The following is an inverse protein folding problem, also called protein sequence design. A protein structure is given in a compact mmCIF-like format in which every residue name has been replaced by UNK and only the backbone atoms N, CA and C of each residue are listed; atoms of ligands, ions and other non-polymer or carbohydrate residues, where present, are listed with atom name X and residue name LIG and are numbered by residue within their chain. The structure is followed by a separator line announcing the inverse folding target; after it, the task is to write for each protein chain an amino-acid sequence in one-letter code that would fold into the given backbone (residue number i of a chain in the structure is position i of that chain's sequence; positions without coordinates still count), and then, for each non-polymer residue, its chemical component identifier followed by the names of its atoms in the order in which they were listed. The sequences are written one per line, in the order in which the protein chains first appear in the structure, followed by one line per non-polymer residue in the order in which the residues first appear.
data_IF_762849058643
#
_entry.id   IF_762849058643
#
_cell.length_a   1.000
_cell.length_b   1.000
_cell.length_c   1.000
_cell.angle_alpha   90.00
_cell.angle_beta   90.00
_cell.angle_gamma   90.00
#
_symmetry.space_group_name_H-M   'P 1'
#
loop_
_entity.id
_entity.type
_entity.pdbx_description
1 polymer ?
#
# COMPACT_ATOMS: atom_id res chain seq x y z
N UNK A 1 -4.45 -58.72 -29.81
CA UNK A 1 -3.25 -59.15 -29.27
C UNK A 1 -3.03 -58.78 -27.62
N UNK A 2 -4.01 -59.28 -26.99
CA UNK A 2 -3.79 -59.10 -25.59
C UNK A 2 -2.33 -59.20 -24.81
N UNK A 3 -0.96 -58.03 -24.55
CA UNK A 3 -0.42 -58.72 -23.61
C UNK A 3 -0.84 -57.97 -21.77
N UNK A 4 -0.82 -59.23 -21.61
CA UNK A 4 -0.66 -59.43 -19.74
C UNK A 4 0.49 -59.04 -19.33
N UNK A 5 0.52 -58.68 -18.10
CA UNK A 5 1.40 -57.74 -17.30
C UNK A 5 1.44 -58.44 -15.86
N UNK A 6 2.04 -59.56 -15.90
CA UNK A 6 2.39 -60.59 -14.69
C UNK A 6 2.71 -59.42 -13.32
N UNK A 7 2.02 -59.71 -12.45
CA UNK A 7 2.41 -59.08 -10.87
C UNK A 7 3.18 -59.37 -10.27
N UNK A 8 4.57 -59.71 -9.77
CA UNK A 8 5.11 -60.60 -8.91
C UNK A 8 5.10 -59.90 -7.25
N UNK A 9 4.47 -60.58 -6.56
CA UNK A 9 4.57 -60.58 -5.21
C UNK A 9 5.64 -60.75 -4.45
N UNK A 10 6.64 -59.75 -3.32
CA UNK A 10 7.55 -59.78 -2.56
C UNK A 10 7.18 -59.94 -1.34
N UNK A 11 7.13 -61.41 -0.61
CA UNK A 11 7.15 -61.91 0.52
C UNK A 11 8.11 -61.32 1.43
N UNK A 12 8.01 -59.96 2.34
CA UNK A 12 9.14 -59.76 3.41
C UNK A 12 8.53 -59.78 4.79
N UNK A 13 9.60 -60.65 5.46
CA UNK A 13 9.64 -61.72 6.59
C UNK A 13 9.41 -59.96 7.81
N UNK A 14 8.77 -60.51 8.97
CA UNK A 14 8.16 -59.94 9.85
C UNK A 14 9.24 -60.40 10.85
N UNK A 15 10.38 -59.38 11.17
CA UNK A 15 11.10 -59.51 12.30
C UNK A 15 10.17 -58.66 13.70
N UNK A 16 9.95 -59.63 14.56
CA UNK A 16 9.56 -58.99 15.37
C UNK A 16 10.59 -58.93 16.97
N UNK A 17 11.03 -57.47 17.25
CA UNK A 17 11.50 -56.95 17.90
C UNK A 17 10.73 -56.58 19.28
N UNK A 18 10.97 -57.39 20.20
CA UNK A 18 10.31 -56.72 21.57
C UNK A 18 10.87 -55.58 22.20
N UNK A 19 10.47 -54.59 22.25
CA UNK A 19 10.82 -53.22 22.61
C UNK A 19 10.39 -53.38 24.63
N UNK A 20 11.18 -53.22 25.43
CA UNK A 20 10.81 -53.30 26.49
C UNK A 20 10.65 -51.53 27.20
N UNK A 21 9.50 -51.40 26.97
CA UNK A 21 9.08 -50.06 28.13
C UNK A 21 9.37 -49.65 29.30
N UNK A 22 10.65 -49.11 29.63
CA UNK A 22 11.27 -48.24 30.81
C UNK A 22 9.65 -47.17 31.35
N UNK A 23 8.89 -47.89 32.72
CA UNK A 23 8.21 -46.83 33.14
C UNK A 23 8.82 -46.21 34.40
N UNK A 24 9.17 -44.82 33.50
CA UNK A 24 9.28 -43.48 34.67
C UNK A 24 8.53 -42.99 35.47
N UNK A 25 8.46 -43.80 36.69
CA UNK A 25 7.73 -42.57 37.29
C UNK A 25 7.65 -41.09 37.06
N UNK A 26 6.03 -40.67 37.36
CA UNK A 26 5.42 -39.15 37.04
C UNK A 26 6.07 -38.40 38.16
N UNK A 27 7.19 -37.89 38.79
CA UNK A 27 7.31 -36.82 39.25
C UNK A 27 6.51 -35.50 39.07
N UNK A 28 5.25 -35.08 40.03
CA UNK A 28 4.28 -34.16 39.54
C UNK A 28 5.21 -32.81 40.04
N UNK A 29 5.58 -32.49 38.43
CA UNK A 29 5.72 -30.61 38.01
C UNK A 29 4.53 -30.03 38.99
N UNK A 30 4.77 -29.14 40.07
CA UNK A 30 4.01 -28.19 40.06
C UNK A 30 4.12 -27.20 39.30
N UNK A 31 3.36 -26.70 38.55
CA UNK A 31 3.07 -25.66 36.88
C UNK A 31 2.44 -24.36 38.18
N UNK A 32 3.97 -23.85 38.84
CA UNK A 32 3.34 -22.49 39.03
C UNK A 32 2.79 -21.77 38.05
N UNK A 33 1.60 -20.68 38.00
CA UNK A 33 1.41 -20.03 37.05
C UNK A 33 2.06 -19.07 36.95
N UNK A 34 2.17 -18.80 35.53
CA UNK A 34 3.27 -17.84 34.81
C UNK A 34 1.92 -16.72 35.16
N UNK A 35 2.29 -15.84 36.09
CA UNK A 35 1.45 -14.44 35.63
C UNK A 35 1.53 -14.11 34.23
N UNK A 36 0.90 -13.69 33.28
CA UNK A 36 1.05 -13.06 32.42
C UNK A 36 0.75 -11.42 32.90
N UNK A 37 1.16 -10.94 33.04
CA UNK A 37 1.54 -9.44 33.60
C UNK A 37 0.85 -8.55 31.70
N UNK A 38 -0.15 -9.08 31.36
CA UNK A 38 -0.71 -8.02 30.17
C UNK A 38 -0.42 -6.32 30.34
N UNK A 39 0.88 -6.24 30.12
CA UNK A 39 1.46 -4.71 29.57
C UNK A 39 0.45 -4.41 28.67
N UNK A 40 -0.60 -3.98 28.90
CA UNK A 40 -1.72 -3.54 28.09
C UNK A 40 -0.74 -2.34 27.73
N UNK A 41 0.49 -2.02 26.52
CA UNK A 41 0.70 -0.80 26.11
C UNK A 41 -0.89 -0.40 25.46
N UNK A 42 -1.14 0.22 26.12
CA UNK A 42 -2.50 1.35 25.89
C UNK A 42 -1.81 2.29 25.25
N UNK A 43 -1.44 2.26 23.95
CA UNK A 43 -0.97 3.23 22.97
C UNK A 43 -2.44 4.30 22.97
N UNK A 44 -2.49 5.71 23.35
CA UNK A 44 -3.21 6.77 23.91
C UNK A 44 -3.82 6.25 22.23
N UNK A 45 -5.54 6.17 22.54
CA UNK A 45 -6.39 6.49 21.63
C UNK A 45 -6.69 7.96 21.61
N UNK A 46 -5.42 8.14 20.98
CA UNK A 46 -5.13 10.13 20.58
C UNK A 46 -6.23 10.11 18.74
N UNK A 47 -7.39 10.74 19.05
CA UNK A 47 -8.12 10.77 17.74
C UNK A 47 -7.21 11.64 16.73
N UNK A 48 -7.09 11.55 15.93
CA UNK A 48 -6.03 12.28 14.55
C UNK A 48 -6.24 13.60 14.27
N UNK A 49 -5.06 14.05 14.34
CA UNK A 49 -4.63 15.31 14.48
C UNK A 49 -5.60 16.21 13.18
N UNK A 50 -6.34 17.34 13.27
CA UNK A 50 -6.87 18.19 12.22
C UNK A 50 -5.72 18.40 11.40
N UNK A 51 -5.60 19.32 10.37
CA UNK A 51 -4.63 20.18 9.74
C UNK A 51 -4.54 20.87 10.33
N UNK A 52 -5.10 21.99 11.05
CA UNK A 52 -4.89 23.05 11.57
C UNK A 52 -3.94 22.49 12.89
N UNK A 53 -3.86 21.54 13.49
CA UNK A 53 -3.65 21.00 14.28
C UNK A 53 -2.31 20.63 14.16
N UNK A 54 -2.15 19.96 13.18
CA UNK A 54 -0.86 19.30 12.39
C UNK A 54 0.35 20.62 12.50
N UNK A 55 -0.45 21.58 11.40
CA UNK A 55 0.29 22.97 10.82
C UNK A 55 0.65 23.76 11.99
N UNK A 56 0.33 23.48 12.81
CA UNK A 56 0.70 24.62 14.13
C UNK A 56 1.88 23.95 14.86
N UNK A 57 1.57 22.51 15.10
CA UNK A 57 3.00 21.38 15.33
C UNK A 57 3.89 21.38 14.75
N UNK A 58 4.05 21.21 13.54
CA UNK A 58 5.06 21.01 12.54
C UNK A 58 6.01 22.43 12.21
N UNK A 59 5.07 23.66 12.24
CA UNK A 59 5.50 25.05 11.84
C UNK A 59 6.94 25.26 11.98
N UNK A 60 7.45 24.71 13.80
CA UNK A 60 8.66 25.24 13.97
C UNK A 60 9.39 23.55 14.10
N UNK A 61 8.98 22.70 13.44
CA UNK A 61 9.56 21.77 12.85
C UNK A 61 11.17 22.10 12.58
N UNK A 62 12.81 21.46 12.17
CA UNK A 62 13.69 21.76 11.48
C UNK A 62 13.52 19.91 10.31
N UNK A 63 13.36 20.52 9.34
CA UNK A 63 12.74 19.31 8.29
C UNK A 63 14.42 19.46 7.13
N UNK A 64 14.65 18.59 6.70
CA UNK A 64 16.12 18.75 5.75
C UNK A 64 15.45 18.82 4.89
N UNK A 65 16.22 19.48 3.81
CA UNK A 65 15.73 19.95 2.49
C UNK A 65 15.11 18.43 1.34
N UNK A 66 14.03 18.84 0.85
CA UNK A 66 13.67 18.44 -0.58
C UNK A 66 14.94 17.43 -1.13
N UNK A 67 14.45 16.18 -1.21
CA UNK A 67 15.31 15.20 -2.08
C UNK A 67 14.32 14.26 -2.71
N UNK A 68 14.84 14.26 -3.64
CA UNK A 68 13.96 12.97 -4.80
C UNK A 68 15.23 12.23 -5.90
N UNK A 69 14.97 10.94 -6.27
CA UNK A 69 15.79 10.18 -6.85
C UNK A 69 15.08 9.85 -8.59
N UNK A 70 15.87 9.57 -9.07
CA UNK A 70 14.81 8.77 -10.41
C UNK A 70 15.81 7.49 -11.18
N UNK A 71 15.30 6.31 -10.77
CA UNK A 71 16.15 5.08 -11.13
C UNK A 71 15.18 4.11 -12.36
N UNK A 72 15.81 3.49 -12.98
CA UNK A 72 15.59 2.01 -13.79
C UNK A 72 14.94 1.23 -12.85
N UNK A 73 13.78 0.27 -13.06
CA UNK A 73 13.31 -0.40 -12.26
C UNK A 73 13.75 -2.10 -13.54
N UNK A 74 13.69 -3.33 -12.33
CA UNK A 74 14.06 -4.39 -13.12
C UNK A 74 12.73 -5.09 -12.72
N UNK A 75 12.08 -6.17 -14.03
CA UNK A 75 11.10 -7.14 -13.47
C UNK A 75 11.08 -7.68 -12.41
N UNK A 76 12.29 -8.27 -11.45
CA UNK A 76 12.32 -8.72 -10.54
C UNK A 76 11.79 -7.97 -9.24
N UNK A 77 12.57 -6.49 -9.26
CA UNK A 77 12.21 -5.80 -8.28
C UNK A 77 10.51 -5.38 -8.77
N UNK A 78 9.52 -5.25 -9.61
CA UNK A 78 8.41 -5.26 -9.47
C UNK A 78 7.43 -6.84 -9.28
N UNK A 79 8.22 -7.71 -9.16
CA UNK A 79 8.01 -9.08 -8.63
C UNK A 79 6.01 -9.31 -9.18
N UNK A 80 5.12 -9.17 -8.45
CA UNK A 80 4.12 -9.50 -8.63
C UNK A 80 3.27 -8.32 -8.65
N UNK A 81 3.34 -7.42 -8.86
CA UNK A 81 3.09 -6.09 -9.66
C UNK A 81 2.90 -5.64 -10.72
N UNK A 82 3.84 -6.79 -11.59
CA UNK A 82 4.21 -6.65 -13.01
C UNK A 82 4.17 -8.18 -13.46
N UNK A 83 3.86 -8.38 -14.49
CA UNK A 83 3.61 -9.75 -15.18
C UNK A 83 3.57 -9.47 -17.08
N UNK A 84 4.01 -10.56 -17.61
CA UNK A 84 3.64 -10.50 -19.31
C UNK A 84 2.38 -10.02 -19.63
N UNK A 85 2.21 -9.56 -20.11
CA UNK A 85 0.34 -9.05 -20.86
C UNK A 85 0.06 -8.08 -20.55
N UNK A 86 1.05 -7.31 -19.29
CA UNK A 86 0.90 -5.95 -18.66
C UNK A 86 0.70 -4.40 -19.92
N UNK A 87 0.08 -3.73 -20.24
CA UNK A 87 -0.32 -2.53 -20.69
C UNK A 87 1.28 -2.04 -21.27
N UNK A 88 1.87 -1.92 -19.88
CA UNK A 88 3.38 -1.03 -20.10
C UNK A 88 4.65 -1.76 -19.91
N UNK A 89 5.43 -2.07 -20.83
CA UNK A 89 6.62 -2.77 -20.15
C UNK A 89 7.60 -2.25 -19.24
N UNK A 90 7.92 -3.10 -18.76
CA UNK A 90 8.99 -2.87 -17.50
C UNK A 90 9.84 -1.52 -17.75
N UNK A 91 10.45 -1.35 -19.11
CA UNK A 91 11.77 -0.12 -19.53
C UNK A 91 11.00 0.85 -19.76
N UNK A 92 9.55 1.16 -19.82
CA UNK A 92 8.89 2.57 -19.49
C UNK A 92 8.49 2.90 -18.27
N UNK A 93 8.71 1.79 -17.33
CA UNK A 93 8.75 1.88 -15.95
C UNK A 93 9.96 2.88 -14.94
N UNK A 94 9.81 3.84 -14.41
CA UNK A 94 10.47 3.59 -13.43
C UNK A 94 10.30 3.96 -11.98
N UNK A 95 11.50 3.30 -11.27
CA UNK A 95 11.57 4.18 -9.99
C UNK A 95 11.66 5.61 -9.58
N UNK A 96 10.79 6.02 -8.33
CA UNK A 96 10.77 6.97 -7.87
C UNK A 96 11.05 7.63 -6.74
N UNK A 97 12.03 7.76 -5.61
CA UNK A 97 12.17 7.95 -4.72
C UNK A 97 12.17 9.46 -4.39
N UNK A 98 10.99 9.92 -3.29
CA UNK A 98 10.78 11.10 -2.54
C UNK A 98 10.94 11.28 -1.08
N UNK A 99 11.05 12.68 -0.77
CA UNK A 99 11.09 12.76 0.54
C UNK A 99 9.64 13.48 0.90
N UNK A 100 8.90 12.99 1.97
CA UNK A 100 8.03 13.28 2.38
C UNK A 100 8.06 13.46 3.55
N UNK A 101 6.98 14.03 4.21
CA UNK A 101 6.73 14.73 5.90
C UNK A 101 5.61 13.63 6.19
N UNK A 102 5.97 12.90 7.00
CA UNK A 102 4.93 11.95 8.06
C UNK A 102 4.03 12.28 8.57
N UNK A 103 3.06 11.37 9.19
CA UNK A 103 1.95 11.88 10.22
C UNK A 103 2.96 11.61 11.64
N UNK A 104 4.01 11.76 11.54
CA UNK A 104 4.97 11.82 12.74
C UNK A 104 5.49 13.34 12.94
N UNK A 105 5.48 14.17 12.27
CA UNK A 105 6.23 14.99 11.73
C UNK A 105 7.62 15.20 11.72
N UNK A 106 7.84 13.92 11.24
CA UNK A 106 9.68 13.98 10.78
C UNK A 106 9.31 13.56 9.36
N UNK A 107 10.61 13.38 8.70
CA UNK A 107 11.06 13.37 7.07
C UNK A 107 11.36 12.15 7.12
N UNK A 108 10.70 11.56 6.00
CA UNK A 108 10.84 10.00 5.26
C UNK A 108 11.51 9.78 4.07
N UNK A 109 11.76 9.15 3.73
CA UNK A 109 11.75 8.67 2.41
C UNK A 109 10.79 7.89 1.61
N UNK A 110 10.32 7.86 0.72
CA UNK A 110 9.36 6.80 -0.03
C UNK A 110 9.58 6.33 -1.24
N UNK A 111 9.07 5.21 -2.12
CA UNK A 111 9.57 4.77 -3.08
C UNK A 111 7.94 4.68 -4.12
N UNK A 112 7.85 5.16 -4.94
CA UNK A 112 7.08 4.90 -6.47
C UNK A 112 7.25 4.51 -7.45
N UNK A 113 6.90 3.64 -7.79
CA UNK A 113 6.75 3.07 -9.39
C UNK A 113 6.00 3.90 -10.50
N UNK A 114 6.28 4.49 -11.37
CA UNK A 114 5.29 5.53 -12.67
C UNK A 114 6.06 5.29 -13.48
N UNK A 115 4.99 5.73 -14.36
CA UNK A 115 5.46 5.65 -16.37
C UNK A 115 7.02 6.91 -16.08
N UNK A 116 7.87 6.13 -17.11
CA UNK A 116 8.81 7.48 -17.55
C UNK A 116 8.09 8.60 -17.57
N UNK A 117 6.78 8.95 -18.67
CA UNK A 117 6.39 9.87 -19.11
C UNK A 117 6.29 11.04 -17.97
N UNK A 118 5.70 10.19 -16.58
CA UNK A 118 5.25 11.39 -15.49
C UNK A 118 6.46 11.34 -14.48
N UNK A 119 7.31 10.29 -14.51
CA UNK A 119 8.07 10.57 -13.47
C UNK A 119 8.90 11.63 -12.98
N UNK A 120 9.69 12.72 -14.14
CA UNK A 120 9.87 14.21 -13.26
C UNK A 120 8.91 14.94 -12.68
N UNK A 121 7.48 15.28 -13.87
CA UNK A 121 6.43 15.93 -13.13
C UNK A 121 6.52 15.30 -11.11
N UNK A 122 6.47 13.55 -10.99
CA UNK A 122 6.14 13.12 -9.91
C UNK A 122 6.96 13.36 -9.12
N UNK A 123 8.06 13.63 -9.21
CA UNK A 123 9.11 14.83 -8.66
C UNK A 123 8.71 16.38 -8.16
N UNK A 124 8.63 16.81 -9.07
CA UNK A 124 7.96 18.19 -8.84
C UNK A 124 6.55 18.20 -7.91
N UNK A 125 5.70 17.34 -8.27
CA UNK A 125 4.90 17.83 -7.67
C UNK A 125 4.73 17.32 -5.81
N UNK A 126 5.64 15.71 -5.42
CA UNK A 126 6.04 15.38 -4.15
C UNK A 126 7.36 16.80 -3.77
N UNK A 127 7.46 17.42 -4.11
CA UNK A 127 8.16 18.74 -4.08
C UNK A 127 7.57 19.79 -3.39
N UNK A 128 6.33 19.77 -4.41
CA UNK A 128 5.46 21.02 -3.89
C UNK A 128 4.82 19.68 -2.32
N UNK A 129 4.22 19.16 -2.90
CA UNK A 129 3.43 18.35 -1.29
C UNK A 129 5.08 18.58 0.30
N UNK A 130 5.61 18.60 -0.35
CA UNK A 130 6.53 18.40 0.52
C UNK A 130 6.85 20.16 1.53
N UNK A 131 7.32 20.74 0.74
CA UNK A 131 6.98 22.97 1.16
C UNK A 131 6.43 22.87 1.49
N UNK A 132 4.56 22.71 1.24
CA UNK A 132 3.90 22.83 2.31
C UNK A 132 3.11 22.01 3.17
N UNK A 133 4.23 20.74 3.45
CA UNK A 133 3.97 20.41 4.51
C UNK A 133 3.15 19.24 4.61
N UNK A 134 2.06 18.71 3.62
CA UNK A 134 1.05 17.77 3.53
C UNK A 134 1.97 16.41 4.21
N UNK A 135 1.25 15.81 5.18
CA UNK A 135 1.94 14.36 5.40
C UNK A 135 1.21 13.09 5.18
N UNK A 136 1.88 12.40 4.40
CA UNK A 136 1.64 11.06 4.21
C UNK A 136 1.77 10.11 5.44
N UNK A 137 0.98 9.01 5.35
CA UNK A 137 0.93 7.81 6.26
C UNK A 137 2.51 7.00 6.12
N UNK A 138 2.55 6.81 5.13
CA UNK A 138 3.16 6.09 4.48
C UNK A 138 3.27 6.26 2.88
N UNK A 139 4.19 6.42 1.84
CA UNK A 139 4.75 6.18 0.79
C UNK A 139 5.64 4.73 0.11
N UNK A 140 5.27 3.56 -0.10
CA UNK A 140 5.57 2.64 -0.08
C UNK A 140 5.33 1.86 -1.99
N UNK A 141 6.31 1.59 -2.40
CA UNK A 141 5.71 0.38 -3.72
C UNK A 141 5.14 -0.79 -3.04
N UNK A 142 3.83 -1.32 -4.04
CA UNK A 142 2.75 -1.62 -3.78
C UNK A 142 3.18 -3.56 -3.48
N UNK A 143 4.35 -3.72 -4.10
CA UNK A 143 5.25 -5.10 -3.71
C UNK A 143 5.33 -5.28 -2.28
N UNK A 144 5.46 -4.40 -1.23
CA UNK A 144 5.66 -4.35 -0.38
C UNK A 144 4.41 -4.98 0.85
N UNK A 145 3.10 -4.97 -0.27
CA UNK A 145 2.22 -5.77 0.56
C UNK A 145 1.74 -6.24 -0.58
N UNK A 146 2.47 -7.60 -1.24
CA UNK A 146 2.08 -8.38 -2.11
C UNK A 146 1.28 -7.69 -3.35
N UNK A 147 1.60 -6.76 -3.97
CA UNK A 147 1.11 -6.15 -5.18
C UNK A 147 -0.69 -6.45 -4.49
N UNK A 148 -1.31 -6.72 -3.27
CA UNK A 148 -2.82 -6.47 -2.87
C UNK A 148 -2.99 -4.72 -2.46
N UNK A 149 -3.70 -4.86 -3.28
CA UNK A 149 -4.51 -3.19 -3.05
C UNK A 149 -5.89 -2.62 -1.44
N UNK A 150 -6.34 -3.77 -1.24
CA UNK A 150 -6.74 -3.81 0.07
C UNK A 150 -5.94 -3.65 1.37
N UNK A 151 -4.76 -4.43 1.42
CA UNK A 151 -3.93 -4.98 2.26
C UNK A 151 -2.72 -3.12 2.12
N UNK A 152 -2.80 -2.43 1.27
CA UNK A 152 -2.08 -1.26 0.86
C UNK A 152 -3.05 -0.28 1.69
N UNK A 153 -4.27 -0.19 1.12
CA UNK A 153 -5.12 0.52 1.52
C UNK A 153 -5.22 0.51 3.16
N UNK A 154 -5.60 -0.51 3.84
CA UNK A 154 -5.27 -0.67 4.80
C UNK A 154 -4.42 0.14 5.44
N UNK A 155 -3.10 -0.12 5.33
CA UNK A 155 -1.93 0.74 5.72
C UNK A 155 -1.83 1.70 5.77
N UNK A 156 -2.74 2.85 5.09
CA UNK A 156 -2.94 4.19 4.67
C UNK A 156 -1.76 4.07 3.91
N UNK A 157 -1.10 3.42 2.82
CA UNK A 157 -0.20 3.56 2.03
C UNK A 157 0.03 4.24 0.67
N UNK A 158 0.43 5.58 0.95
CA UNK A 158 0.43 5.81 -1.17
C UNK A 158 1.21 5.26 -1.88
N UNK A 159 0.68 4.79 -2.64
CA UNK A 159 1.39 3.86 -3.96
C UNK A 159 0.79 4.20 -5.24
N UNK A 160 1.29 3.90 -6.44
CA UNK A 160 1.42 4.59 -7.83
C UNK A 160 0.75 3.00 -8.86
N UNK A 161 1.86 2.59 -9.48
CA UNK A 161 1.65 1.29 -9.81
C UNK A 161 1.13 -0.10 -9.42
N UNK A 162 0.67 -0.95 -10.21
CA UNK A 162 0.08 -2.01 -10.13
C UNK A 162 -0.77 -2.25 -11.06
N UNK A 163 -0.40 -3.55 -11.73
CA UNK A 163 -0.95 -4.43 -13.08
C UNK A 163 -2.00 -5.00 -12.69
N UNK A 164 -2.71 -4.10 -12.83
CA UNK A 164 -4.35 -5.15 -12.73
C UNK A 164 -5.53 -4.50 -13.15
N UNK A 165 -6.79 -5.62 -13.40
CA UNK A 165 -7.32 -4.82 -14.01
C UNK A 165 -8.76 -3.96 -12.88
N UNK A 166 -9.20 -3.26 -13.29
CA UNK A 166 -10.65 -2.57 -12.83
C UNK A 166 -11.26 -3.93 -11.92
N UNK A 167 -11.79 -3.35 -10.88
CA UNK A 167 -12.64 -4.82 -10.31
C UNK A 167 -13.81 -5.20 -11.09
N UNK A 168 -14.27 -6.51 -11.37
CA UNK A 168 -15.40 -6.79 -11.97
C UNK A 168 -15.07 -6.39 -13.63
N UNK A 169 -14.41 -5.82 -14.08
CA UNK A 169 -13.76 -6.06 -15.51
C UNK A 169 -12.74 -6.54 -16.40
N UNK A 170 -12.76 -6.40 -16.93
CA UNK A 170 -11.84 -6.95 -18.08
C UNK A 170 -10.42 -6.04 -18.71
N UNK A 171 -11.24 -4.74 -18.39
CA UNK A 171 -10.08 -3.79 -18.45
C UNK A 171 -9.28 -3.04 -17.74
N UNK A 172 -7.64 -2.70 -17.76
CA UNK A 172 -6.88 -2.24 -16.94
C UNK A 172 -6.75 -1.17 -16.37
N UNK A 173 -6.55 -1.02 -14.88
CA UNK A 173 -6.80 -0.03 -14.24
C UNK A 173 -5.61 1.45 -14.88
N UNK A 174 -5.51 2.09 -14.42
CA UNK A 174 -4.77 3.64 -15.09
C UNK A 174 -3.53 3.28 -14.17
N UNK A 175 -3.39 2.77 -12.73
CA UNK A 175 -2.40 1.73 -12.36
C UNK A 175 -1.23 1.10 -12.94
N UNK A 176 -2.21 0.32 -13.92
CA UNK A 176 -1.20 -0.71 -14.86
C UNK A 176 -0.33 0.15 -15.85
N UNK A 177 -0.74 1.40 -15.93
CA UNK A 177 0.05 2.25 -17.09
C UNK A 177 1.13 3.52 -16.44
N UNK A 178 1.15 2.97 -14.94
CA UNK A 178 2.01 3.94 -14.16
C UNK A 178 1.54 5.62 -14.35
N UNK A 179 0.29 5.85 -14.53
CA UNK A 179 0.06 7.10 -14.62
C UNK A 179 -1.33 7.10 -13.79
N UNK A 180 -1.48 6.36 -12.16
CA UNK A 180 -2.45 7.25 -11.69
C UNK A 180 -1.17 6.74 -9.87
N UNK A 181 -1.93 7.37 -9.32
CA UNK A 181 -1.82 7.49 -7.82
C UNK A 181 -2.26 7.81 -6.77
N UNK A 182 -2.76 7.12 -5.48
CA UNK A 182 -3.58 6.98 -4.67
C UNK A 182 -2.83 7.76 -3.36
N UNK A 183 -4.00 8.67 -2.77
CA UNK A 183 -2.85 9.51 -1.61
C UNK A 183 -3.65 9.51 -0.54
N UNK A 184 -2.67 8.58 0.55
CA UNK A 184 -3.13 8.12 1.80
C UNK A 184 -5.00 7.28 1.85
N UNK A 185 -4.87 6.29 1.37
CA UNK A 185 -6.13 5.95 1.00
C UNK A 185 -6.95 5.61 1.63
N UNK A 186 -6.88 5.09 3.05
CA UNK A 186 -7.85 4.65 4.45
C UNK A 186 -8.77 6.48 4.58
N UNK A 187 -7.42 7.16 4.42
CA UNK A 187 -8.39 8.45 5.52
C UNK A 187 -8.69 9.03 3.84
N UNK A 188 -9.01 8.78 2.49
CA UNK A 188 -9.18 9.50 1.12
C UNK A 188 -9.94 8.34 0.88
N UNK A 189 -11.28 8.08 0.96
CA UNK A 189 -11.91 7.00 0.99
C UNK A 189 -11.96 6.74 -0.90
N UNK A 190 -12.25 5.69 -1.54
CA UNK A 190 -13.29 4.79 -2.47
C UNK A 190 -14.46 4.77 -2.52
N UNK A 191 -14.89 5.39 -2.74
CA UNK A 191 -16.94 5.07 -2.24
C UNK A 191 -17.41 4.73 -4.06
N UNK A 192 -17.94 3.10 -3.57
CA UNK A 192 -18.52 2.82 -4.70
C UNK A 192 -20.45 2.91 -4.27
N UNK A 193 -21.32 2.66 -4.55
CA UNK A 193 -22.88 2.61 -4.30
C UNK A 193 -23.10 3.43 -3.19
N UNK A 194 -22.37 4.36 -2.60
CA UNK A 194 -22.46 4.81 -1.52
C UNK A 194 -21.29 4.50 0.21
N UNK A 195 -20.89 3.88 -0.39
CA UNK A 195 -20.39 2.81 0.47
C UNK A 195 -18.51 2.84 0.28
N UNK A 196 -18.25 3.09 1.84
CA UNK A 196 -16.89 2.97 1.56
C UNK A 196 -16.11 1.68 1.46
N UNK A 197 -14.88 1.50 0.70
CA UNK A 197 -14.22 0.35 0.23
C UNK A 197 -12.93 0.69 0.73
N UNK A 198 -12.02 0.20 1.57
CA UNK A 198 -12.64 -1.00 2.22
C UNK A 198 -13.40 -0.48 3.45
N UNK A 199 -14.20 -1.07 4.65
CA UNK A 199 -15.20 -0.66 5.06
C UNK A 199 -14.55 0.51 6.46
N UNK A 200 -13.24 -0.12 6.67
CA UNK A 200 -12.32 0.35 7.61
C UNK A 200 -12.38 2.31 7.05
N UNK A 201 -12.55 2.45 6.25
CA UNK A 201 -12.46 3.78 5.37
C UNK A 201 -13.82 4.70 5.37
N UNK A 202 -14.52 4.11 6.52
CA UNK A 202 -16.29 4.73 6.50
C UNK A 202 -15.80 5.71 7.18
N UNK A 203 -15.57 5.66 8.54
CA UNK A 203 -15.42 7.44 9.28
C UNK A 203 -14.73 8.76 8.80
N UNK A 204 -14.07 8.44 7.59
CA UNK A 204 -13.26 9.21 6.76
C UNK A 204 -14.32 9.71 5.31
N UNK A 205 -15.62 8.99 5.54
CA UNK A 205 -17.03 9.84 4.50
C UNK A 205 -16.94 11.21 5.23
N UNK A 206 -16.75 11.71 6.27
CA UNK A 206 -17.34 12.98 6.99
C UNK A 206 -15.73 13.70 6.59
N UNK A 207 -15.70 14.52 5.23
CA UNK A 207 -14.80 15.25 5.33
C UNK A 207 -14.81 16.71 6.29
N UNK A 208 -15.64 17.12 6.84
CA UNK A 208 -15.35 18.20 7.97
C UNK A 208 -14.54 17.94 9.17
N UNK A 209 -13.91 16.72 9.37
CA UNK A 209 -13.24 16.21 10.07
C UNK A 209 -11.68 16.74 9.82
N UNK A 210 -11.42 16.96 8.76
CA UNK A 210 -10.78 17.66 8.22
C UNK A 210 -9.13 17.38 8.96
N UNK A 211 -8.88 15.97 8.97
CA UNK A 211 -8.09 15.79 9.69
C UNK A 211 -6.62 15.66 8.63
N UNK A 212 -5.45 15.44 8.93
CA UNK A 212 -3.82 15.64 8.70
C UNK A 212 -3.99 14.97 7.25
N UNK A 213 -3.50 15.17 5.91
CA UNK A 213 -3.56 13.92 5.40
C UNK A 213 -4.87 13.64 4.62
N UNK A 214 -5.94 14.39 4.56
CA UNK A 214 -6.75 14.38 4.09
C UNK A 214 -6.69 15.34 2.91
N UNK A 215 -7.51 14.96 1.81
CA UNK A 215 -8.13 15.54 0.61
C UNK A 215 -9.31 16.67 0.77
N UNK A 216 -9.43 18.20 0.70
CA UNK A 216 -10.32 18.94 1.21
C UNK A 216 -11.20 19.16 0.17
N UNK A 217 -10.93 18.62 -1.17
CA UNK A 217 -11.86 19.54 -2.61
C UNK A 217 -10.99 19.95 -3.59
N UNK A 218 -11.62 20.74 -4.79
CA UNK A 218 -10.36 21.34 -5.80
C UNK A 218 -9.88 22.36 -5.15
N UNK A 219 -10.02 23.13 -4.63
CA UNK A 219 -9.24 24.35 -3.66
C UNK A 219 -8.14 23.96 -2.83
N UNK A 220 -8.07 22.92 -2.55
CA UNK A 220 -7.31 22.55 -1.61
C UNK A 220 -5.56 22.32 -2.66
N UNK A 221 -4.72 22.47 -1.90
CA UNK A 221 -3.15 23.06 -2.22
C UNK A 221 -2.52 21.68 -3.17
N UNK A 222 -3.07 20.71 -2.08
CA UNK A 222 -2.32 19.20 -2.29
C UNK A 222 -2.99 18.38 -3.21
N UNK A 223 -4.26 19.06 -3.97
CA UNK A 223 -5.53 18.66 -4.89
C UNK A 223 -4.48 19.56 -6.35
N UNK A 224 -4.61 20.42 -6.42
CA UNK A 224 -3.94 21.81 -6.70
C UNK A 224 -2.53 21.07 -7.56
N UNK A 225 -1.61 20.43 -6.49
CA UNK A 225 -0.01 20.39 -6.81
C UNK A 225 -0.43 19.36 -8.37
N UNK A 226 -1.19 18.61 -7.83
CA UNK A 226 -1.41 17.49 -9.37
C UNK A 226 -2.40 17.93 -10.51
N UNK A 227 -3.68 18.73 -10.49
CA UNK A 227 -4.75 19.44 -11.10
C UNK A 227 -3.81 20.34 -11.76
N UNK A 228 -3.22 21.22 -11.26
CA UNK A 228 -2.57 22.54 -12.35
C UNK A 228 -1.62 22.21 -13.02
N UNK A 229 -1.15 20.73 -13.02
CA UNK A 229 -0.17 19.96 -13.59
C UNK A 229 -0.96 18.90 -15.11
N UNK A 230 -2.15 18.85 -15.31
CA UNK A 230 -3.28 18.69 -15.83
C UNK A 230 -3.48 17.07 -15.40
N UNK A 231 -3.18 16.88 -14.14
CA UNK A 231 -3.78 15.23 -13.80
C UNK A 231 -5.58 15.26 -12.97
N UNK A 232 -6.09 14.52 -13.32
CA UNK A 232 -7.27 14.44 -13.28
C UNK A 232 -7.39 14.28 -11.92
N UNK A 233 -8.40 14.65 -10.78
CA UNK A 233 -8.79 14.00 -9.22
C UNK A 233 -10.53 12.99 -9.40
N UNK A 234 -10.62 12.01 -8.82
CA UNK A 234 -11.19 11.32 -8.52
C UNK A 234 -12.20 11.72 -7.55
N UNK A 235 -11.77 12.69 -7.03
CA UNK A 235 -12.74 13.47 -5.58
C UNK A 235 -13.85 14.03 -6.46
N UNK A 236 -13.75 14.71 -7.97
CA UNK A 236 -14.21 15.37 -8.54
C UNK A 236 -15.76 13.79 -9.26
N UNK A 237 -15.50 13.55 -9.17
CA UNK A 237 -16.44 12.04 -9.81
C UNK A 237 -17.49 11.55 -8.85
N UNK A 238 -18.85 10.83 -9.43
CA UNK A 238 -19.85 10.73 -8.76
C UNK A 238 -20.14 9.37 -8.08
N UNK A 239 -20.03 8.45 -9.58
CA UNK A 239 -20.08 7.14 -8.88
C UNK A 239 -19.33 5.88 -9.92
N UNK A 240 -17.69 5.65 -8.94
CA UNK A 240 -17.32 5.80 -8.15
C UNK A 240 -16.87 6.82 -7.98
N UNK A 241 -17.11 7.57 -6.22
CA UNK A 241 -16.03 8.87 -5.94
C UNK A 241 -14.47 7.97 -5.38
N UNK A 242 -13.82 8.92 -5.87
CA UNK A 242 -12.61 8.16 -5.51
C UNK A 242 -11.89 9.07 -5.05
N UNK A 243 -11.87 9.53 -3.66
CA UNK A 243 -10.73 10.55 -3.52
C UNK A 243 -9.24 10.40 -3.25
N UNK A 244 -9.27 9.48 -2.83
CA UNK A 244 -6.85 9.15 -3.19
C UNK A 244 -7.02 9.46 -4.09
N UNK A 245 -7.68 8.91 -5.53
CA UNK A 245 -7.37 8.80 -6.31
C UNK A 245 -6.90 10.26 -7.64
N UNK A 246 -5.76 10.15 -8.33
CA UNK A 246 -4.99 10.96 -9.37
C UNK A 246 -4.65 10.10 -10.84
N UNK A 247 -5.03 10.61 -11.77
CA UNK A 247 -4.72 9.81 -12.75
C UNK A 247 -4.32 10.78 -13.74
N UNK A 248 -3.46 10.31 -14.95
CA UNK A 248 -3.55 11.53 -15.95
C UNK A 248 -3.61 10.49 -17.24
N UNK A 249 -3.77 11.20 -18.78
CA UNK A 249 -3.99 10.73 -20.13
C UNK A 249 -2.18 10.77 -20.37
N UNK A 250 -1.85 9.93 -20.31
CA UNK A 250 0.15 9.52 -21.42
C UNK A 250 -0.30 8.89 -22.86
N UNK A 251 0.46 9.56 -23.83
CA UNK A 251 0.63 9.45 -24.87
C UNK A 251 0.54 7.77 -24.86
N UNK A 252 0.22 7.20 -25.75
CA UNK A 252 0.14 5.59 -25.82
C UNK A 252 1.62 5.40 -26.49
N UNK A 253 2.39 4.90 -27.01
CA UNK A 253 3.19 4.48 -27.52
C UNK A 253 3.78 2.94 -27.99
#
# INVERSE_FOLDING_TARGET
MKKLFRISAIVGALVAGTMAIAVVPASSLELTPVSWSSTTSSEPDSKPLTRSEFSEQIKNVSLPGYASTISDVTAQRLDSSWRAGCPLAVAKLKLVTVRYVGLDKKSHDGQLVVSAAVAGEMTDIFKSLYEMRFPFAEISTIENYGSDDNTSIRANNTSAFNCRNIAGTNRYSKHSFGAAIDINPLINPYVLDGKAEPVESAPYLDRNLNYAGMLAGTDDPAVRAFTDRGWTWGGTWTDPLDIQHFEKEIPSN
#
